data_IF_855618013878
#
_entry.id   IF_855618013878
#
_cell.length_a   1.000
_cell.length_b   1.000
_cell.length_c   1.000
_cell.angle_alpha   90.00
_cell.angle_beta   90.00
_cell.angle_gamma   90.00
#
_symmetry.space_group_name_H-M   'P 1'
#
loop_
_entity.id
_entity.type
_entity.pdbx_description
1 polymer ?
#
# COMPACT_ATOMS: atom_id res chain seq x y z
N UNK A 1 28.91 13.15 -25.36
CA UNK A 1 28.39 12.57 -26.81
C UNK A 1 29.66 13.12 -27.16
N UNK A 2 29.69 13.21 -28.83
CA UNK A 2 30.69 13.83 -29.59
C UNK A 2 30.24 14.81 -30.08
N UNK A 3 31.02 15.84 -30.30
CA UNK A 3 30.41 17.87 -30.68
C UNK A 3 29.40 17.34 -31.66
N UNK A 4 29.78 16.35 -33.01
CA UNK A 4 28.92 16.36 -34.53
C UNK A 4 27.67 15.85 -33.90
N UNK A 5 27.26 15.27 -32.87
CA UNK A 5 26.18 14.07 -32.84
C UNK A 5 25.75 15.35 -31.46
N UNK A 6 26.19 16.08 -30.71
CA UNK A 6 25.76 17.52 -29.94
C UNK A 6 24.72 18.41 -30.69
N UNK A 7 25.59 18.93 -31.69
CA UNK A 7 25.13 19.61 -32.75
C UNK A 7 24.05 19.31 -33.22
N UNK A 8 23.71 17.80 -34.00
CA UNK A 8 23.05 17.22 -34.24
C UNK A 8 21.53 17.23 -33.77
N UNK A 9 21.79 16.74 -32.32
CA UNK A 9 20.45 17.08 -31.46
C UNK A 9 19.75 18.40 -31.16
N UNK A 10 20.69 19.38 -31.01
CA UNK A 10 20.46 20.56 -30.73
C UNK A 10 19.65 20.88 -32.16
N UNK A 11 19.98 20.64 -32.95
CA UNK A 11 19.63 20.91 -34.57
C UNK A 11 18.07 20.53 -34.63
N UNK A 12 17.91 19.23 -34.00
CA UNK A 12 16.42 18.34 -34.33
C UNK A 12 15.42 19.39 -33.60
N UNK A 13 16.04 19.56 -32.00
CA UNK A 13 15.19 20.36 -30.70
C UNK A 13 14.67 21.33 -31.53
N UNK A 14 15.68 22.30 -31.99
CA UNK A 14 15.51 23.30 -31.92
C UNK A 14 14.21 23.66 -33.43
N UNK A 15 14.28 22.62 -34.39
CA UNK A 15 13.44 22.68 -35.50
C UNK A 15 12.38 22.29 -35.15
N UNK A 16 12.26 20.81 -34.46
CA UNK A 16 10.65 20.63 -33.49
C UNK A 16 10.37 22.00 -32.79
N UNK A 17 10.89 22.51 -32.01
CA UNK A 17 10.22 24.20 -31.45
C UNK A 17 10.04 25.25 -32.51
N UNK A 18 10.49 25.36 -33.60
CA UNK A 18 10.72 26.41 -34.86
C UNK A 18 9.37 26.26 -35.99
N UNK A 19 9.02 24.63 -35.52
CA UNK A 19 7.92 23.76 -37.14
C UNK A 19 7.01 24.33 -36.76
N UNK A 20 6.17 24.87 -35.72
CA UNK A 20 4.74 24.90 -35.38
C UNK A 20 4.10 26.45 -35.50
N UNK A 21 4.78 27.20 -35.51
CA UNK A 21 4.58 28.89 -36.16
C UNK A 21 5.27 29.71 -36.87
N UNK A 22 4.65 29.65 -38.16
CA UNK A 22 5.81 30.62 -39.04
C UNK A 22 6.20 32.24 -38.39
N UNK A 23 5.42 32.48 -37.43
CA UNK A 23 5.42 33.85 -36.86
C UNK A 23 6.06 34.32 -35.48
N UNK A 24 7.00 33.22 -34.79
CA UNK A 24 7.95 33.87 -33.81
C UNK A 24 9.19 34.52 -34.73
N UNK A 25 9.76 35.16 -34.10
CA UNK A 25 11.10 36.31 -34.04
C UNK A 25 11.89 35.06 -33.69
N UNK A 26 13.09 35.12 -34.52
CA UNK A 26 14.65 34.44 -34.72
C UNK A 26 14.82 34.47 -33.18
N UNK A 27 14.11 33.26 -32.29
CA UNK A 27 14.81 32.69 -30.91
C UNK A 27 16.42 31.20 -30.89
N UNK A 28 16.86 31.05 -32.29
CA UNK A 28 16.95 30.17 -32.46
C UNK A 28 18.44 30.26 -31.85
N UNK A 29 18.85 31.12 -31.80
CA UNK A 29 20.17 31.01 -31.34
C UNK A 29 20.30 31.37 -29.56
N UNK A 30 19.80 31.57 -29.18
CA UNK A 30 19.45 31.87 -27.68
C UNK A 30 18.98 30.44 -26.89
N UNK A 31 18.06 29.49 -27.91
CA UNK A 31 17.73 28.66 -27.27
C UNK A 31 18.70 27.64 -27.81
N UNK A 32 19.32 27.78 -28.72
CA UNK A 32 20.83 26.65 -29.03
C UNK A 32 21.37 26.84 -27.85
N UNK A 33 21.82 27.64 -27.61
CA UNK A 33 23.14 28.33 -25.83
C UNK A 33 22.10 27.77 -25.07
N UNK A 34 21.02 27.52 -24.92
CA UNK A 34 20.30 26.84 -23.44
C UNK A 34 20.50 25.61 -23.95
N UNK A 35 19.70 24.83 -24.97
CA UNK A 35 20.22 23.47 -25.08
C UNK A 35 21.32 22.95 -24.43
N UNK A 36 22.42 23.72 -25.53
CA UNK A 36 24.04 23.19 -25.72
C UNK A 36 24.39 23.50 -23.95
N UNK A 37 23.93 24.48 -23.38
CA UNK A 37 24.22 24.72 -22.13
C UNK A 37 23.35 23.88 -20.93
N UNK A 38 22.33 23.11 -21.09
CA UNK A 38 21.23 22.08 -20.22
C UNK A 38 22.25 20.54 -20.90
N UNK A 39 22.31 20.67 -22.26
CA UNK A 39 23.16 19.24 -22.56
C UNK A 39 24.91 19.07 -22.08
N UNK A 40 25.57 20.31 -21.99
CA UNK A 40 26.62 20.53 -20.87
C UNK A 40 26.78 20.62 -19.59
N UNK A 41 25.62 20.58 -18.89
CA UNK A 41 25.17 20.37 -17.68
C UNK A 41 24.92 18.99 -17.19
N UNK A 42 23.76 18.29 -18.35
CA UNK A 42 23.50 17.26 -18.18
C UNK A 42 24.34 15.85 -18.30
N UNK A 43 25.39 16.22 -19.26
CA UNK A 43 26.77 15.64 -19.58
C UNK A 43 28.11 15.87 -18.51
N UNK A 44 28.01 16.87 -18.03
CA UNK A 44 29.21 17.03 -16.52
C UNK A 44 28.01 16.66 -15.36
N UNK A 45 26.89 16.17 -15.51
CA UNK A 45 26.17 16.01 -14.35
C UNK A 45 27.01 14.34 -14.10
N UNK A 46 27.90 14.32 -12.83
CA UNK A 46 28.34 12.99 -12.76
C UNK A 46 27.14 12.79 -11.08
N UNK A 47 26.43 11.38 -11.36
CA UNK A 47 25.30 11.04 -10.62
C UNK A 47 26.03 10.60 -9.62
N UNK A 48 26.16 11.79 -8.46
CA UNK A 48 26.41 11.09 -7.07
C UNK A 48 25.14 10.56 -6.54
N UNK A 49 25.40 9.55 -5.76
CA UNK A 49 24.84 9.12 -3.85
C UNK A 49 25.12 10.22 -3.39
N UNK A 50 23.34 10.31 -2.48
CA UNK A 50 24.23 11.25 -0.88
C UNK A 50 22.87 10.53 -0.30
N UNK A 51 23.67 10.87 1.30
CA UNK A 51 22.69 10.58 2.26
C UNK A 51 21.89 11.13 2.55
N UNK A 52 20.58 11.12 2.07
CA UNK A 52 19.58 12.10 2.76
C UNK A 52 18.51 11.60 3.20
N UNK A 53 17.77 12.14 4.69
CA UNK A 53 16.58 11.71 5.05
C UNK A 53 15.04 12.23 4.05
N UNK A 54 14.53 10.85 3.63
CA UNK A 54 13.66 10.66 2.87
C UNK A 54 12.47 10.16 3.84
N UNK A 55 10.93 10.28 3.86
CA UNK A 55 9.95 9.69 3.88
C UNK A 55 9.21 9.38 2.91
N UNK A 56 9.60 7.46 3.31
CA UNK A 56 8.95 6.55 2.04
C UNK A 56 7.61 6.42 2.46
N UNK A 57 7.14 6.24 1.15
CA UNK A 57 5.23 5.90 1.62
C UNK A 57 5.62 4.84 0.55
N UNK A 58 5.45 3.80 0.95
CA UNK A 58 4.45 2.68 -0.08
C UNK A 58 3.00 2.00 0.66
N UNK A 59 2.12 2.18 -0.66
CA UNK A 59 0.91 1.35 -0.42
C UNK A 59 0.81 0.38 -1.23
N UNK A 60 -0.18 -0.24 -1.14
CA UNK A 60 -0.52 -2.02 -1.97
C UNK A 60 -2.16 -2.40 -1.81
N UNK A 61 -2.63 -3.03 -3.19
CA UNK A 61 -3.67 -3.10 -2.94
C UNK A 61 -4.32 -4.61 -2.01
N UNK A 62 -4.93 -4.70 -1.24
CA UNK A 62 -5.40 -5.90 -0.34
C UNK A 62 -6.05 -6.80 -1.34
N UNK A 63 -5.31 -8.33 -1.32
CA UNK A 63 -6.01 -9.13 -1.80
C UNK A 63 -6.21 -8.70 -3.28
N UNK A 64 -5.13 -8.21 -4.58
CA UNK A 64 -5.36 -7.67 -5.42
C UNK A 64 -4.98 -8.73 -6.54
N UNK A 65 -4.21 -9.77 -5.89
CA UNK A 65 -3.56 -10.59 -6.94
C UNK A 65 -5.06 -12.02 -6.82
N UNK A 66 -5.93 -12.27 -5.93
CA UNK A 66 -6.89 -13.01 -5.77
C UNK A 66 -7.65 -12.53 -6.13
N UNK A 67 -8.25 -10.96 -6.44
CA UNK A 67 -9.14 -10.29 -7.23
C UNK A 67 -8.72 -10.34 -8.89
N UNK A 68 -7.34 -10.70 -9.69
CA UNK A 68 -6.65 -10.19 -10.64
C UNK A 68 -7.36 -11.65 -11.40
N UNK A 69 -7.14 -12.64 -10.55
CA UNK A 69 -7.93 -14.01 -11.23
C UNK A 69 -9.15 -14.22 -11.93
N UNK A 70 -9.87 -13.27 -11.29
CA UNK A 70 -11.59 -13.07 -11.65
C UNK A 70 -11.96 -12.35 -12.71
N UNK A 71 -11.00 -11.49 -13.23
CA UNK A 71 -11.37 -10.61 -14.68
C UNK A 71 -9.92 -11.36 -15.42
N UNK A 72 -10.55 -10.37 -16.56
CA UNK A 72 -10.20 -10.16 -17.95
C UNK A 72 -8.86 -9.77 -17.67
N UNK A 73 -7.75 -9.62 -18.30
CA UNK A 73 -6.07 -8.98 -17.98
C UNK A 73 -6.75 -7.23 -19.04
N UNK A 74 -6.80 -7.03 -19.50
CA UNK A 74 -8.05 -5.56 -19.93
C UNK A 74 -8.67 -4.72 -19.02
N UNK A 75 -9.15 -5.27 -18.33
CA UNK A 75 -10.43 -4.97 -17.16
C UNK A 75 -9.78 -5.05 -16.39
N UNK A 76 -8.54 -5.69 -16.02
CA UNK A 76 -7.48 -5.45 -14.83
C UNK A 76 -6.57 -4.24 -14.96
N UNK A 77 -6.28 -4.05 -16.15
CA UNK A 77 -5.49 -3.01 -17.11
C UNK A 77 -5.91 -1.44 -16.64
N UNK A 78 -7.26 -1.76 -16.81
CA UNK A 78 -8.05 -0.62 -16.78
C UNK A 78 -8.53 -0.26 -15.34
N UNK A 79 -8.09 -0.69 -14.85
CA UNK A 79 -8.72 -0.34 -13.06
C UNK A 79 -7.67 0.04 -12.46
N UNK A 80 -6.13 -0.95 -12.16
CA UNK A 80 -4.84 -0.69 -12.46
C UNK A 80 -4.34 0.77 -12.83
N UNK A 81 -4.86 1.22 -14.29
CA UNK A 81 -5.10 2.53 -14.35
C UNK A 81 -5.71 3.85 -13.95
N UNK A 82 -6.59 3.34 -13.40
CA UNK A 82 -7.89 4.27 -13.06
C UNK A 82 -7.15 4.66 -11.36
N UNK A 83 -6.49 3.71 -10.54
CA UNK A 83 -6.01 3.56 -9.63
C UNK A 83 -4.48 4.37 -9.33
N UNK A 84 -3.51 4.61 -10.63
CA UNK A 84 -2.51 4.97 -10.36
C UNK A 84 -2.55 6.19 -11.17
N UNK A 85 -3.63 6.54 -12.06
CA UNK A 85 -3.64 8.06 -11.97
C UNK A 85 -4.58 8.93 -11.23
N UNK A 86 -5.42 8.47 -10.49
CA UNK A 86 -5.36 8.71 -9.06
C UNK A 86 -4.90 9.43 -7.89
N UNK A 87 -4.23 7.90 -7.65
CA UNK A 87 -3.10 8.45 -6.63
C UNK A 87 -1.92 9.02 -7.33
N UNK A 88 -1.40 8.98 -7.95
CA UNK A 88 0.03 9.47 -8.69
C UNK A 88 -1.07 11.50 -8.67
N UNK A 89 -1.98 11.76 -9.24
CA UNK A 89 -2.43 13.27 -9.06
C UNK A 89 -2.19 13.59 -7.08
N UNK A 90 -2.31 12.72 -6.77
CA UNK A 90 -2.43 13.05 -4.76
C UNK A 90 -1.46 12.91 -5.07
N UNK A 91 -0.13 12.48 -4.84
CA UNK A 91 1.34 12.28 -4.68
C UNK A 91 2.07 13.67 -4.90
N UNK A 92 1.84 13.56 -6.42
CA UNK A 92 2.33 14.95 -6.89
C UNK A 92 2.12 16.33 -6.27
N UNK A 93 0.52 16.30 -6.53
CA UNK A 93 -0.10 17.61 -5.51
C UNK A 93 0.32 17.81 -3.70
N UNK A 94 1.08 16.63 -3.31
CA UNK A 94 1.72 16.78 -1.61
C UNK A 94 3.15 16.65 -2.20
N UNK A 95 3.92 17.20 -3.14
CA UNK A 95 5.18 17.36 -3.32
C UNK A 95 5.80 16.07 -3.55
N UNK A 96 5.26 14.91 -3.17
CA UNK A 96 5.89 13.68 -3.53
C UNK A 96 6.35 13.38 -5.31
N UNK A 97 7.24 12.17 -4.89
CA UNK A 97 7.56 11.85 -6.05
C UNK A 97 7.43 10.35 -6.24
N UNK A 98 7.02 9.56 -7.44
CA UNK A 98 7.08 8.08 -7.60
C UNK A 98 8.24 7.85 -7.90
N UNK A 99 9.08 6.69 -6.98
CA UNK A 99 10.01 6.16 -7.34
C UNK A 99 9.60 4.92 -8.19
N UNK A 100 8.57 4.12 -8.03
CA UNK A 100 8.05 3.10 -9.22
C UNK A 100 7.06 2.47 -8.45
N UNK A 101 6.45 1.47 -9.51
CA UNK A 101 5.43 0.65 -9.65
C UNK A 101 5.76 -0.80 -9.43
N UNK A 102 5.48 -1.11 -8.37
CA UNK A 102 5.49 -3.18 -8.07
C UNK A 102 4.50 -3.74 -8.10
N UNK A 103 3.80 -3.98 -9.30
CA UNK A 103 2.78 -4.72 -9.72
C UNK A 103 1.37 -3.84 -9.55
N UNK A 104 0.77 -4.04 -8.43
CA UNK A 104 0.22 -3.15 -7.86
C UNK A 104 0.23 -2.04 -6.14
N UNK A 105 1.34 -2.42 -6.20
CA UNK A 105 2.00 -1.50 -5.09
C UNK A 105 3.02 0.03 -6.08
N UNK A 106 2.51 0.82 -5.06
CA UNK A 106 3.26 2.02 -5.25
C UNK A 106 4.17 2.56 -4.03
N UNK A 107 5.57 2.94 -4.83
CA UNK A 107 6.69 3.56 -3.74
C UNK A 107 6.68 4.95 -4.42
N UNK A 108 6.61 6.02 -3.60
CA UNK A 108 6.39 7.58 -3.46
C UNK A 108 7.52 7.89 -2.16
N UNK A 109 8.62 9.29 -2.82
CA UNK A 109 9.41 9.30 -1.97
C UNK A 109 8.69 10.89 -1.54
N UNK A 110 8.95 11.58 -0.35
CA UNK A 110 8.98 12.68 0.30
C UNK A 110 10.18 13.34 0.34
N UNK A 111 11.17 14.32 0.16
CA UNK A 111 12.74 14.26 0.20
C UNK A 111 13.51 13.95 -0.33
N UNK A 112 13.02 13.53 -1.75
CA UNK A 112 13.67 12.98 -2.85
C UNK A 112 13.04 13.46 -4.11
N UNK A 113 13.62 13.90 -5.41
CA UNK A 113 14.42 14.41 -5.26
C UNK A 113 14.45 15.47 -4.54
N UNK A 114 13.39 16.33 -4.71
CA UNK A 114 13.71 17.73 -3.63
C UNK A 114 13.18 17.48 -2.51
N UNK A 115 13.95 18.49 -1.48
CA UNK A 115 13.43 18.09 0.34
C UNK A 115 12.63 19.39 0.63
N UNK A 116 11.72 19.13 1.45
CA UNK A 116 11.06 20.06 2.05
C UNK A 116 10.88 19.86 3.33
N UNK A 117 10.68 21.17 4.14
CA UNK A 117 10.75 20.76 5.75
C UNK A 117 9.57 20.21 6.38
N UNK A 118 8.41 20.09 5.45
CA UNK A 118 7.08 19.28 6.05
C UNK A 118 7.35 17.88 5.26
N UNK A 119 8.60 17.65 4.61
CA UNK A 119 8.23 15.75 3.86
C UNK A 119 7.51 14.92 4.64
N UNK A 120 7.80 15.23 6.09
CA UNK A 120 6.60 14.21 6.38
C UNK A 120 5.32 14.37 7.02
N UNK A 121 4.85 16.05 7.31
CA UNK A 121 3.66 15.83 7.17
C UNK A 121 2.76 15.87 5.45
N UNK A 122 3.38 16.81 4.67
CA UNK A 122 2.87 16.51 3.11
C UNK A 122 2.96 14.84 3.09
N UNK A 123 3.74 13.55 3.48
CA UNK A 123 3.64 11.94 3.40
C UNK A 123 2.26 11.82 3.80
N UNK A 124 2.02 11.80 5.22
CA UNK A 124 1.27 11.84 5.63
C UNK A 124 -0.44 12.21 5.43
N UNK A 125 -0.35 13.72 5.04
CA UNK A 125 -1.80 14.03 4.31
C UNK A 125 -2.21 13.27 3.48
N UNK A 126 -0.82 13.21 2.32
CA UNK A 126 -1.14 12.27 1.07
C UNK A 126 -1.54 11.19 1.32
N UNK A 127 -1.44 10.47 2.04
CA UNK A 127 -1.57 8.62 2.81
C UNK A 127 -2.94 8.58 2.75
N UNK A 128 -3.25 10.23 3.66
CA UNK A 128 -5.22 10.35 4.00
C UNK A 128 -5.80 10.24 3.19
N UNK A 129 -5.34 11.48 1.98
CA UNK A 129 -6.37 11.49 1.05
C UNK A 129 -6.06 10.21 -0.16
N UNK A 130 -4.93 9.89 -0.43
CA UNK A 130 -5.21 8.37 -1.25
C UNK A 130 -5.96 7.52 -0.65
N UNK A 131 -6.35 7.21 0.65
CA UNK A 131 -7.64 6.12 1.20
C UNK A 131 -8.86 7.09 1.02
N UNK A 132 -8.62 8.14 1.09
CA UNK A 132 -10.39 8.77 0.75
C UNK A 132 -10.66 9.07 -0.19
N UNK A 133 -9.39 8.81 -1.41
CA UNK A 133 -9.75 8.88 -2.82
C UNK A 133 -10.22 7.11 -3.08
N UNK A 134 -10.13 6.14 -2.82
CA UNK A 134 -10.63 5.10 -2.82
C UNK A 134 -11.69 4.42 -2.82
N UNK A 135 -12.67 5.60 -1.99
CA UNK A 135 -14.45 6.02 -2.06
C UNK A 135 -14.47 6.09 -3.77
N UNK A 136 -14.25 7.09 -4.48
CA UNK A 136 -14.37 7.79 -5.53
C UNK A 136 -13.85 6.54 -6.45
N UNK A 137 -13.01 5.88 -6.84
CA UNK A 137 -12.61 4.39 -7.32
C UNK A 137 -13.17 3.04 -7.50
N UNK A 138 -13.03 3.10 -6.36
CA UNK A 138 -14.60 2.07 -5.91
C UNK A 138 -15.88 2.18 -6.29
N UNK A 139 -16.10 3.44 -6.42
CA UNK A 139 -17.85 3.55 -7.22
C UNK A 139 -17.54 3.46 -8.50
N UNK A 140 -16.34 3.85 -9.35
CA UNK A 140 -16.51 3.80 -10.46
C UNK A 140 -16.21 1.91 -11.11
N UNK A 141 -15.20 0.97 -10.42
CA UNK A 141 -14.88 0.05 -10.38
C UNK A 141 -16.39 -0.92 -10.44
N UNK A 142 -17.50 -0.58 -9.01
CA UNK A 142 -18.79 -0.95 -9.29
C UNK A 142 -19.56 -0.89 -10.22
N UNK A 143 -19.69 0.59 -10.64
CA UNK A 143 -20.00 0.48 -12.34
C UNK A 143 -19.71 -0.12 -13.31
N UNK A 144 -18.35 -1.06 -12.82
CA UNK A 144 -17.77 -1.89 -14.00
C UNK A 144 -17.54 -3.53 -13.40
N UNK A 145 -18.56 -3.58 -12.43
CA UNK A 145 -19.28 -5.00 -11.96
C UNK A 145 -17.78 -5.37 -11.58
N UNK A 146 -16.77 -5.04 -11.01
CA UNK A 146 -15.41 -5.54 -10.30
C UNK A 146 -16.01 -5.14 -8.76
N UNK A 147 -15.24 -5.65 -8.03
CA UNK A 147 -15.27 -5.51 -6.24
C UNK A 147 -14.49 -4.64 -5.99
N UNK A 148 -15.05 -3.87 -5.03
CA UNK A 148 -14.30 -2.96 -4.22
C UNK A 148 -12.91 -3.54 -3.76
N UNK A 149 -11.64 -2.76 -4.11
CA UNK A 149 -10.07 -2.56 -3.54
C UNK A 149 -9.59 -2.47 -2.41
N UNK A 150 -9.02 -2.70 -1.36
CA UNK A 150 -8.61 -2.26 -0.79
C UNK A 150 -7.24 -1.91 -0.70
N UNK A 151 -6.49 -0.88 -0.03
CA UNK A 151 -5.33 -0.33 0.32
C UNK A 151 -5.11 -0.33 1.32
N UNK A 152 -3.79 -0.43 1.74
CA UNK A 152 -3.02 -0.38 3.02
C UNK A 152 -1.98 0.49 2.69
N UNK A 153 -1.41 1.16 3.65
CA UNK A 153 0.05 2.03 3.41
C UNK A 153 0.55 2.19 4.71
N UNK A 154 2.05 1.92 4.28
CA UNK A 154 2.90 2.31 5.13
C UNK A 154 3.87 3.41 4.99
N UNK A 155 4.84 3.83 6.03
CA UNK A 155 5.31 5.20 6.14
C UNK A 155 6.12 4.87 7.12
N UNK A 156 7.90 5.12 6.80
CA UNK A 156 8.80 5.58 6.91
C UNK A 156 9.34 6.32 6.78
N UNK A 157 10.08 7.09 7.94
CA UNK A 157 10.76 8.69 8.03
C UNK A 157 12.43 7.88 8.32
N UNK A 158 13.45 8.13 7.49
CA UNK A 158 15.11 7.83 7.93
C UNK A 158 15.82 7.98 6.85
N UNK A 159 17.03 8.04 7.36
CA UNK A 159 18.20 8.20 6.39
C UNK A 159 18.65 7.07 5.31
N UNK A 160 18.50 7.18 3.88
CA UNK A 160 18.79 6.26 3.10
C UNK A 160 19.87 6.83 1.77
N UNK A 161 20.35 6.42 1.37
CA UNK A 161 21.04 6.49 0.03
C UNK A 161 20.22 7.13 -0.82
N UNK A 162 20.43 8.10 -2.11
CA UNK A 162 19.24 8.62 -2.77
C UNK A 162 20.32 8.66 -4.07
N UNK A 163 20.04 8.16 -4.98
CA UNK A 163 20.91 8.75 -6.36
C UNK A 163 20.27 7.75 -7.79
N UNK A 164 21.75 8.44 -8.80
CA UNK A 164 21.02 7.61 -9.95
C UNK A 164 21.73 6.27 -9.85
N UNK A 165 21.17 5.00 -9.92
CA UNK A 165 21.45 3.72 -9.86
C UNK A 165 20.95 2.69 -10.78
N UNK A 166 22.13 1.89 -11.38
CA UNK A 166 22.19 1.23 -12.58
C UNK A 166 23.23 0.95 -13.40
N UNK A 167 22.99 0.18 -14.56
CA UNK A 167 24.01 0.46 -15.20
C UNK A 167 24.09 1.43 -16.65
N UNK A 168 24.85 1.17 -17.05
CA UNK A 168 24.79 2.06 -18.67
C UNK A 168 23.66 2.22 -19.43
N UNK A 169 23.17 1.04 -19.44
CA UNK A 169 22.00 0.50 -20.47
C UNK A 169 20.36 1.19 -19.68
N UNK A 170 20.78 1.04 -18.43
CA UNK A 170 19.57 1.18 -17.64
C UNK A 170 19.59 2.12 -16.02
N UNK A 171 19.82 3.41 -16.04
CA UNK A 171 19.82 4.03 -14.79
C UNK A 171 18.80 4.61 -14.31
N UNK A 172 18.15 4.66 -12.93
CA UNK A 172 16.92 4.75 -12.53
C UNK A 172 17.37 5.64 -11.53
N UNK A 173 16.72 6.92 -10.91
CA UNK A 173 16.90 7.39 -9.74
C UNK A 173 16.09 6.93 -8.64
N UNK A 174 16.66 6.18 -7.88
CA UNK A 174 15.89 5.27 -6.64
C UNK A 174 16.33 5.74 -5.31
N UNK A 175 15.97 5.35 -4.05
CA UNK A 175 16.33 5.42 -2.56
C UNK A 175 16.80 3.33 -2.46
N UNK A 176 17.72 3.72 -1.82
CA UNK A 176 18.26 2.23 -0.89
C UNK A 176 18.61 2.39 0.72
N UNK A 177 18.40 1.34 1.12
CA UNK A 177 18.85 1.29 2.82
C UNK A 177 17.93 0.51 3.21
N UNK A 178 18.30 0.27 4.16
CA UNK A 178 17.24 -0.67 5.18
C UNK A 178 16.09 0.24 5.67
N UNK A 179 16.03 1.51 5.89
CA UNK A 179 14.65 2.06 5.86
C UNK A 179 13.77 2.40 4.97
N UNK A 180 13.89 1.69 3.30
CA UNK A 180 13.38 1.00 2.30
C UNK A 180 12.68 -0.33 2.63
N UNK A 181 13.49 -0.94 3.25
CA UNK A 181 13.01 -2.20 3.52
C UNK A 181 11.96 -2.30 5.02
N UNK A 182 12.43 -1.06 5.90
CA UNK A 182 11.60 -0.97 7.33
C UNK A 182 10.26 -0.65 6.10
N UNK A 183 10.06 0.60 6.02
CA UNK A 183 8.70 0.67 4.90
C UNK A 183 8.20 -0.09 4.40
N UNK A 184 8.75 -0.92 3.62
CA UNK A 184 8.07 -2.36 2.95
C UNK A 184 7.29 -3.22 4.78
N UNK A 185 8.20 -3.44 5.33
CA UNK A 185 7.45 -4.31 5.99
C UNK A 185 6.51 -3.09 7.00
N UNK A 186 6.42 -2.04 6.95
CA UNK A 186 5.55 -1.37 8.22
C UNK A 186 4.22 -1.70 7.16
N UNK A 187 4.32 -1.31 5.61
CA UNK A 187 3.52 -1.50 4.93
C UNK A 187 2.65 -2.71 4.74
N UNK A 188 3.37 -4.09 4.91
CA UNK A 188 2.90 -5.62 5.10
C UNK A 188 2.04 -5.95 5.70
N UNK A 189 2.36 -5.02 6.96
CA UNK A 189 1.41 -5.15 8.50
C UNK A 189 0.50 -4.55 8.53
N UNK A 190 -0.04 -3.16 7.39
CA UNK A 190 -1.01 -2.56 7.25
C UNK A 190 -2.17 -3.36 6.80
N UNK A 191 -3.47 -3.43 7.01
CA UNK A 191 -4.81 -4.23 7.09
C UNK A 191 -5.81 -3.03 6.10
N UNK A 192 -6.57 -3.12 5.93
CA UNK A 192 -7.60 -2.76 4.48
C UNK A 192 -8.09 -1.46 5.00
N UNK A 193 -8.13 -0.47 4.41
CA UNK A 193 -7.65 1.10 4.41
C UNK A 193 -7.18 1.65 5.98
N UNK A 194 -5.65 0.82 6.08
CA UNK A 194 -5.02 1.12 7.22
C UNK A 194 -3.89 2.05 6.43
N UNK A 195 -3.50 3.15 7.73
CA UNK A 195 -2.07 3.33 7.08
C UNK A 195 -1.47 3.50 8.43
N UNK A 196 -0.42 3.14 7.94
CA UNK A 196 0.93 2.01 9.29
C UNK A 196 1.95 3.21 9.45
N UNK A 197 2.55 3.70 10.55
CA UNK A 197 3.64 4.46 10.55
C UNK A 197 4.93 3.78 11.58
N UNK A 198 5.82 3.71 11.10
CA UNK A 198 6.91 3.19 11.48
C UNK A 198 7.13 4.74 12.56
N UNK A 199 7.83 4.30 13.72
CA UNK A 199 8.15 4.33 15.25
C UNK A 199 9.17 6.36 14.84
N UNK A 200 9.95 6.37 13.85
CA UNK A 200 10.81 7.14 13.70
C UNK A 200 9.86 7.79 12.94
N UNK A 201 8.69 7.85 12.09
CA UNK A 201 7.58 8.60 11.66
C UNK A 201 6.96 9.07 12.54
N UNK A 202 6.24 7.93 13.64
CA UNK A 202 5.39 8.59 14.79
C UNK A 202 6.00 9.80 15.69
N UNK A 203 7.16 9.12 15.82
CA UNK A 203 8.06 10.50 17.08
C UNK A 203 8.46 11.79 16.09
N UNK A 204 8.35 11.90 14.65
CA UNK A 204 8.16 12.90 13.85
C UNK A 204 6.82 13.83 13.87
N UNK A 205 5.89 12.97 13.75
CA UNK A 205 4.71 13.73 13.94
C UNK A 205 4.16 13.59 15.06
N UNK A 206 4.40 12.91 15.92
CA UNK A 206 3.15 13.59 17.37
C UNK A 206 2.87 14.29 17.75
N UNK A 207 2.93 15.32 17.61
CA UNK A 207 2.24 17.01 18.13
C UNK A 207 1.27 17.14 17.50
N UNK A 208 1.39 16.68 16.50
CA UNK A 208 0.20 17.09 15.10
C UNK A 208 -0.55 16.26 14.45
N UNK A 209 -0.41 14.70 14.97
CA UNK A 209 -1.32 13.64 14.54
C UNK A 209 -2.11 12.62 15.65
N UNK A 210 -3.08 12.26 15.34
CA UNK A 210 -4.03 11.21 16.31
C UNK A 210 -3.62 9.91 15.73
N UNK A 211 -3.38 9.09 16.95
CA UNK A 211 -2.80 7.61 16.43
C UNK A 211 -3.66 6.20 17.69
N UNK A 212 -4.11 5.17 17.03
CA UNK A 212 -4.55 4.38 16.97
C UNK A 212 -3.28 3.61 18.43
N UNK A 213 -3.89 2.23 18.45
CA UNK A 213 -3.54 1.41 19.46
C UNK A 213 -2.00 0.99 18.92
N UNK A 214 -0.84 0.82 19.46
CA UNK A 214 0.59 0.31 19.24
C UNK A 214 0.61 -1.00 18.75
N UNK A 215 1.26 -1.44 17.72
CA UNK A 215 1.23 -2.27 17.04
C UNK A 215 2.47 -3.40 17.60
N UNK A 216 2.98 -3.86 17.94
CA UNK A 216 4.37 -4.43 18.21
C UNK A 216 4.60 -5.90 17.46
N UNK A 217 6.22 -6.07 17.07
CA UNK A 217 6.14 -7.53 16.08
C UNK A 217 7.51 -7.78 16.25
N UNK A 218 7.31 -8.84 16.93
CA UNK A 218 8.69 -9.33 16.88
C UNK A 218 8.76 -9.83 15.86
N UNK A 219 10.59 -10.10 15.04
CA UNK A 219 11.10 -10.76 13.73
C UNK A 219 11.65 -11.52 14.03
N UNK A 220 11.14 -12.76 13.53
CA UNK A 220 12.68 -14.04 13.64
C UNK A 220 13.71 -13.59 13.45
N UNK A 221 14.71 -13.46 13.69
CA UNK A 221 16.32 -13.41 13.57
C UNK A 221 16.62 -11.34 13.91
N UNK A 222 15.86 -10.82 14.42
CA UNK A 222 16.45 -9.57 15.16
C UNK A 222 15.63 -9.40 16.39
N UNK A 223 16.94 -8.60 17.17
CA UNK A 223 16.94 -8.43 18.90
C UNK A 223 15.79 -7.69 18.83
N UNK A 224 15.34 -6.33 18.40
CA UNK A 224 14.01 -5.34 18.62
C UNK A 224 13.14 -5.67 17.52
N UNK A 225 11.81 -5.41 18.65
CA UNK A 225 10.80 -5.16 17.79
C UNK A 225 10.14 -3.87 17.06
N UNK A 226 9.54 -3.76 15.96
CA UNK A 226 9.13 -3.03 15.02
C UNK A 226 7.77 -2.47 15.39
N UNK A 227 7.86 -1.45 16.27
CA UNK A 227 6.55 -0.77 16.28
C UNK A 227 5.97 0.06 15.71
N UNK A 228 4.80 -0.02 15.35
CA UNK A 228 3.52 0.74 14.29
C UNK A 228 2.68 1.15 14.87
N UNK A 229 2.25 2.10 14.57
CA UNK A 229 1.50 3.45 14.65
C UNK A 229 -0.01 3.46 13.67
N UNK A 230 -1.41 3.03 13.98
CA UNK A 230 -2.12 3.24 13.20
C UNK A 230 -2.48 4.88 13.22
N UNK A 231 -2.33 5.58 11.74
CA UNK A 231 -2.87 7.06 11.38
C UNK A 231 -4.28 7.48 11.78
N UNK A 232 -4.63 7.95 12.63
CA UNK A 232 -6.08 8.00 12.58
C UNK A 232 -6.56 9.44 12.15
N UNK A 233 -5.94 10.72 12.47
CA UNK A 233 -6.03 11.81 12.12
C UNK A 233 -4.85 12.90 12.11
N UNK A 234 -5.22 13.82 10.93
CA UNK A 234 -4.01 14.86 11.36
C UNK A 234 -4.68 16.31 11.76
N UNK A 235 -3.78 16.93 12.55
CA UNK A 235 -4.30 17.99 13.51
C UNK A 235 -3.44 19.41 12.88
N UNK A 236 -2.49 19.45 12.21
CA UNK A 236 -1.21 20.17 11.75
C UNK A 236 -1.61 21.05 10.45
N UNK A 237 -0.92 21.58 9.83
CA UNK A 237 -1.51 22.48 8.65
C UNK A 237 -2.73 21.31 7.49
N UNK A 238 -2.38 20.38 7.83
CA UNK A 238 -3.97 19.80 7.42
C UNK A 238 -4.49 19.16 8.28
N UNK A 239 -5.97 19.23 8.40
CA UNK A 239 -7.04 18.71 9.12
C UNK A 239 -7.68 17.62 8.18
N UNK A 240 -6.64 16.40 8.34
CA UNK A 240 -7.42 15.02 7.92
C UNK A 240 -8.20 14.19 8.62
N UNK A 241 -9.05 13.40 8.07
CA UNK A 241 -9.53 12.32 9.12
C UNK A 241 -9.34 11.32 8.37
N UNK A 242 -8.68 9.95 8.79
CA UNK A 242 -8.53 9.08 7.76
C UNK A 242 -9.65 8.01 8.07
N UNK A 243 -10.17 7.45 6.74
CA UNK A 243 -11.80 6.42 6.80
C UNK A 243 -11.89 5.74 7.74
N UNK A 244 -12.59 5.70 8.23
CA UNK A 244 -13.36 4.70 9.54
C UNK A 244 -13.53 3.54 8.88
N UNK A 245 -12.61 2.63 9.32
CA UNK A 245 -13.02 1.14 8.99
C UNK A 245 -14.20 0.65 9.58
N UNK A 246 -15.28 0.48 8.67
CA UNK A 246 -16.28 -0.11 8.63
C UNK A 246 -16.18 -1.76 9.61
N UNK A 247 -14.99 -2.51 9.04
CA UNK A 247 -15.11 -3.82 9.91
C UNK A 247 -14.82 -3.59 11.48
N UNK A 248 -14.90 -2.50 11.74
CA UNK A 248 -14.49 -2.47 13.21
C UNK A 248 -15.85 -2.31 14.49
N UNK A 249 -16.58 -2.01 13.86
CA UNK A 249 -18.39 -1.81 14.13
C UNK A 249 -19.45 -2.72 13.63
N UNK A 250 -18.71 -3.98 13.20
CA UNK A 250 -20.07 -4.75 12.71
C UNK A 250 -19.69 -6.04 14.02
N UNK A 251 -21.16 -6.33 14.36
CA UNK A 251 -21.85 -6.99 15.68
C UNK A 251 -20.83 -8.22 15.17
N UNK A 252 -19.78 -8.77 15.87
CA UNK A 252 -19.07 -10.14 16.40
C UNK A 252 -20.55 -10.82 16.80
N UNK A 253 -20.48 -12.12 16.77
CA UNK A 253 -21.69 -13.21 16.83
C UNK A 253 -20.16 -14.45 17.76
N UNK A 254 -20.78 -15.11 18.41
CA UNK A 254 -20.14 -16.42 19.27
C UNK A 254 -20.18 -17.30 18.42
N UNK A 255 -19.36 -18.53 17.80
CA UNK A 255 -19.64 -18.90 17.07
C UNK A 255 -18.68 -20.84 17.71
N UNK A 256 -18.96 -21.82 17.47
CA UNK A 256 -17.84 -22.96 17.98
C UNK A 256 -17.80 -23.89 16.40
N UNK A 257 -16.95 -23.37 15.11
CA UNK A 257 -17.01 -24.35 13.52
C UNK A 257 -15.61 -24.45 13.97
N UNK A 258 -15.26 -25.86 13.19
CA UNK A 258 -14.17 -26.23 12.60
C UNK A 258 -13.57 -25.36 11.62
N UNK A 259 -11.98 -25.33 11.51
CA UNK A 259 -11.34 -24.71 10.83
C UNK A 259 -10.68 -25.14 10.05
N UNK A 260 -10.04 -25.54 8.56
CA UNK A 260 -8.92 -25.38 8.28
C UNK A 260 -8.17 -24.42 7.04
N UNK A 261 -7.20 -24.18 7.85
CA UNK A 261 -6.54 -22.80 6.78
C UNK A 261 -5.11 -23.54 6.56
N UNK A 262 -4.10 -22.67 5.31
CA UNK A 262 -3.19 -22.72 5.32
C UNK A 262 -2.54 -21.17 5.65
N UNK A 263 -1.39 -21.30 5.81
CA UNK A 263 -0.17 -20.45 5.62
C UNK A 263 0.85 -19.73 4.33
N UNK A 264 0.77 -18.40 4.17
CA UNK A 264 1.50 -18.13 2.90
C UNK A 264 2.56 -17.54 3.44
N UNK A 265 2.96 -17.56 2.19
CA UNK A 265 5.17 -16.90 2.13
C UNK A 265 5.19 -16.17 0.84
N UNK A 266 4.73 -14.75 1.60
CA UNK A 266 4.67 -13.88 0.21
C UNK A 266 3.10 -14.12 -0.31
N UNK A 267 3.44 -14.30 -1.96
CA UNK A 267 1.89 -14.86 -2.96
C UNK A 267 2.06 -16.22 -3.17
N UNK A 268 2.39 -17.27 -1.79
CA UNK A 268 2.45 -18.52 -2.16
C UNK A 268 1.85 -19.38 -1.12
N UNK A 269 1.22 -19.91 -1.73
CA UNK A 269 0.16 -20.93 -0.33
C UNK A 269 0.91 -21.97 -0.09
N UNK A 270 1.47 -22.32 1.40
CA UNK A 270 2.35 -23.11 1.93
C UNK A 270 0.88 -24.59 1.53
N UNK A 271 1.91 -25.72 1.49
CA UNK A 271 0.58 -27.12 1.03
C UNK A 271 0.49 -27.29 2.50
N UNK A 272 0.81 -26.88 3.42
CA UNK A 272 0.55 -27.64 4.82
C UNK A 272 -0.86 -27.01 5.42
N UNK A 273 -1.65 -28.19 5.78
CA UNK A 273 -3.09 -27.58 6.62
C UNK A 273 -2.78 -28.00 7.88
N UNK A 274 -3.62 -26.79 8.48
CA UNK A 274 -4.06 -26.64 10.06
C UNK A 274 -5.56 -26.41 10.67
N UNK A 275 -5.01 -27.40 11.20
CA UNK A 275 -6.77 -27.32 12.18
C UNK A 275 -7.34 -26.10 13.31
N UNK A 276 -8.03 -25.60 13.28
CA UNK A 276 -7.95 -24.97 14.45
C UNK A 276 -10.00 -24.99 14.55
N UNK A 277 -10.35 -23.70 15.70
CA UNK A 277 -11.72 -23.48 15.67
C UNK A 277 -11.99 -21.96 15.22
N UNK A 278 -13.48 -21.65 14.96
CA UNK A 278 -13.62 -20.22 14.86
C UNK A 278 -14.60 -20.31 16.16
N UNK A 279 -14.23 -19.25 17.14
CA UNK A 279 -14.93 -18.68 18.19
C UNK A 279 -15.77 -17.74 18.25
N UNK A 280 -15.53 -16.82 17.43
CA UNK A 280 -16.37 -15.25 17.21
C UNK A 280 -16.34 -15.32 15.80
N UNK A 281 -17.19 -14.56 14.45
CA UNK A 281 -17.25 -14.24 13.64
C UNK A 281 -17.76 -12.93 13.52
N UNK A 282 -17.19 -12.26 12.11
CA UNK A 282 -17.70 -10.72 12.64
C UNK A 282 -17.62 -10.52 10.17
N UNK A 283 -18.31 -9.25 9.98
CA UNK A 283 -18.49 -8.61 8.45
C UNK A 283 -16.41 -9.31 7.56
N UNK A 284 -15.99 -8.44 8.39
CA UNK A 284 -14.69 -8.51 7.54
C UNK A 284 -13.72 -9.03 8.99
N UNK A 285 -13.75 -10.22 9.73
CA UNK A 285 -12.56 -11.07 10.35
C UNK A 285 -13.63 -12.26 11.32
N UNK A 286 -12.83 -12.59 11.96
CA UNK A 286 -13.00 -13.72 13.39
C UNK A 286 -12.17 -14.09 14.13
N UNK A 287 -12.08 -14.71 14.74
CA UNK A 287 -11.14 -14.74 16.17
C UNK A 287 -11.23 -16.52 15.96
N UNK A 288 -10.04 -16.80 15.78
CA UNK A 288 -9.51 -17.94 15.71
C UNK A 288 -8.68 -19.05 16.60
N UNK A 289 -8.89 -19.93 17.47
CA UNK A 289 -8.54 -20.84 18.35
C UNK A 289 -7.96 -21.99 18.03
N UNK A 290 -6.86 -22.49 18.39
CA UNK A 290 -5.51 -23.56 17.88
C UNK A 290 -4.93 -23.69 18.84
N UNK A 291 -4.37 -25.42 19.01
CA UNK A 291 -3.42 -25.59 19.90
C UNK A 291 -2.42 -25.57 19.22
N UNK A 292 -1.88 -24.83 18.09
CA UNK A 292 -0.47 -24.46 17.43
C UNK A 292 -0.29 -22.76 17.39
N UNK A 293 0.41 -22.15 17.52
CA UNK A 293 0.69 -21.01 17.77
C UNK A 293 1.09 -20.60 16.26
N UNK A 294 0.91 -19.30 15.84
CA UNK A 294 1.03 -18.84 14.59
C UNK A 294 1.89 -17.50 14.56
N UNK A 295 2.24 -17.07 13.64
CA UNK A 295 3.47 -15.88 13.74
C UNK A 295 2.11 -14.85 13.58
N UNK A 296 2.02 -13.43 14.29
CA UNK A 296 1.65 -12.21 13.99
C UNK A 296 1.68 -11.52 12.66
N UNK A 297 0.95 -11.43 12.22
CA UNK A 297 1.11 -10.76 10.66
C UNK A 297 0.50 -11.78 9.92
N UNK A 298 1.12 -12.79 9.48
CA UNK A 298 1.22 -14.61 8.80
C UNK A 298 -0.44 -13.94 8.12
N UNK A 299 -0.28 -14.11 6.84
CA UNK A 299 -1.35 -14.00 5.68
C UNK A 299 -1.86 -15.63 5.65
N UNK A 300 -2.85 -16.02 5.99
CA UNK A 300 -3.79 -17.15 5.74
C UNK A 300 -5.00 -17.68 4.74
N UNK A 301 -5.06 -18.60 4.24
CA UNK A 301 -5.97 -18.71 3.40
C UNK A 301 -6.91 -20.02 4.08
N UNK A 302 -8.07 -19.99 4.02
CA UNK A 302 -9.24 -20.77 4.15
C UNK A 302 -10.28 -20.76 3.17
N UNK A 303 -11.17 -22.07 3.46
CA UNK A 303 -12.52 -22.22 3.03
C UNK A 303 -13.38 -22.48 3.67
N UNK A 304 -14.58 -21.54 3.63
CA UNK A 304 -15.67 -21.68 4.60
C UNK A 304 -16.93 -22.07 4.11
N UNK A 305 -17.79 -22.92 4.91
CA UNK A 305 -18.59 -23.07 4.35
C UNK A 305 -20.48 -22.46 5.62
N UNK A 306 -20.72 -21.36 5.20
CA UNK A 306 -21.63 -21.00 6.18
C UNK A 306 -23.22 -21.15 6.03
N UNK A 307 -23.48 -22.07 5.30
CA UNK A 307 -24.59 -22.62 4.91
C UNK A 307 -24.92 -23.88 5.46
N UNK A 308 -26.44 -23.82 5.93
CA UNK A 308 -26.40 -25.43 6.50
C UNK A 308 -26.54 -26.30 5.29
N UNK A 309 -26.81 -26.32 4.60
CA UNK A 309 -26.42 -27.70 3.03
C UNK A 309 -25.04 -27.46 2.53
N UNK A 310 -23.98 -27.12 3.38
CA UNK A 310 -22.30 -27.12 3.10
C UNK A 310 -21.60 -26.91 1.61
N UNK A 311 -22.89 -26.50 0.72
CA UNK A 311 -22.28 -26.61 -0.78
C UNK A 311 -21.99 -25.89 -1.18
N UNK A 312 -22.06 -24.65 -0.68
CA UNK A 312 -20.67 -23.14 -0.98
C UNK A 312 -19.46 -23.02 -0.30
N UNK A 313 -18.56 -23.13 -0.99
CA UNK A 313 -17.25 -22.97 0.13
C UNK A 313 -16.79 -22.09 -0.41
N UNK A 314 -16.58 -20.91 0.16
CA UNK A 314 -15.79 -19.76 0.15
C UNK A 314 -14.33 -19.18 0.45
N UNK A 315 -13.87 -19.38 -0.82
CA UNK A 315 -12.26 -19.18 -0.07
C UNK A 315 -11.70 -17.73 0.43
N UNK A 316 -11.28 -17.37 1.44
CA UNK A 316 -11.13 -16.62 2.41
C UNK A 316 -9.65 -16.15 2.22
N UNK A 317 -8.86 -15.20 2.25
CA UNK A 317 -7.73 -14.80 2.74
C UNK A 317 -7.98 -14.17 3.70
N UNK A 318 -6.92 -13.78 4.87
CA UNK A 318 -6.99 -13.68 6.09
C UNK A 318 -5.77 -13.03 6.99
N UNK A 319 -5.37 -11.81 7.63
CA UNK A 319 -4.23 -11.77 8.22
C UNK A 319 -4.36 -11.60 9.44
N UNK A 320 -3.49 -12.21 9.86
CA UNK A 320 -3.50 -12.67 11.56
C UNK A 320 -3.15 -11.27 12.39
N UNK A 321 -4.04 -10.58 13.25
CA UNK A 321 -3.59 -9.56 13.73
C UNK A 321 -2.24 -9.74 15.13
N UNK A 322 -2.44 -10.73 16.02
CA UNK A 322 -1.81 -10.63 17.37
C UNK A 322 -2.07 -12.43 17.57
N UNK A 323 -1.48 -12.88 18.10
CA UNK A 323 -1.28 -14.43 19.04
C UNK A 323 -1.62 -14.16 20.91
N UNK A 324 -2.47 -14.97 20.98
CA UNK A 324 -2.07 -14.82 23.01
C UNK A 324 -2.47 -16.72 22.90
N UNK A 325 -1.44 -16.71 24.33
CA UNK A 325 -1.95 -17.66 25.01
C UNK A 325 -3.09 -18.23 25.97
N UNK A 326 -4.25 -18.70 25.74
CA UNK A 326 -5.07 -18.69 26.91
C UNK A 326 -5.67 -20.01 27.04
N UNK A 327 -5.26 -20.17 28.12
CA UNK A 327 -5.53 -21.94 28.75
C UNK A 327 -4.65 -22.84 28.18
N UNK A 328 -3.73 -22.32 27.96
CA UNK A 328 -2.83 -23.65 26.78
C UNK A 328 -3.22 -23.71 25.31
N UNK A 329 -4.35 -22.52 24.39
CA UNK A 329 -4.56 -22.67 23.33
C UNK A 329 -4.32 -21.43 22.62
N UNK A 330 -3.63 -21.34 21.96
CA UNK A 330 -3.71 -19.92 21.13
C UNK A 330 -4.93 -19.45 20.37
N UNK A 331 -5.15 -18.38 21.30
CA UNK A 331 -6.22 -17.03 20.69
C UNK A 331 -5.57 -16.76 19.56
N UNK A 332 -5.87 -16.22 18.23
CA UNK A 332 -5.55 -14.95 16.79
C UNK A 332 -6.83 -14.73 16.60
N UNK A 333 -7.37 -13.87 16.53
CA UNK A 333 -8.04 -12.32 15.95
C UNK A 333 -7.35 -12.50 14.31
N UNK A 334 -8.75 -12.81 13.25
CA UNK A 334 -7.78 -12.71 11.89
C UNK A 334 -8.63 -11.05 11.20
N UNK A 335 -8.29 -10.88 10.44
CA UNK A 335 -8.98 -9.89 9.52
C UNK A 335 -9.09 -10.02 7.59
N UNK A 336 -10.06 -10.08 7.69
CA UNK A 336 -10.48 -10.70 5.95
C UNK A 336 -9.52 -9.69 5.09
N UNK A 337 -9.04 -10.31 4.22
CA UNK A 337 -7.51 -9.04 3.76
C UNK A 337 -8.48 -9.65 2.23
N UNK A 338 -8.89 -11.10 1.91
CA UNK A 338 -9.52 -11.05 0.49
C UNK A 338 -10.65 -11.74 1.00
N UNK A 339 -12.21 -11.92 -0.23
CA UNK A 339 -13.49 -12.61 -0.28
C UNK A 339 -13.82 -12.00 -1.39
N UNK A 340 -14.87 -12.98 -1.65
CA UNK A 340 -15.82 -12.73 -3.28
C UNK A 340 -16.97 -12.32 -2.73
N UNK A 341 -17.51 -11.19 -3.28
CA UNK A 341 -18.75 -11.23 -3.06
C UNK A 341 -20.06 -11.80 -2.32
N UNK A 342 -20.11 -13.12 -3.27
CA UNK A 342 -20.76 -13.69 -2.51
C UNK A 342 -20.68 -14.31 -1.01
N UNK A 343 -19.64 -14.82 -0.82
CA UNK A 343 -18.56 -14.94 0.28
C UNK A 343 -19.08 -14.17 1.52
N UNK A 344 -18.74 -12.56 1.08
CA UNK A 344 -18.80 -11.08 1.68
C UNK A 344 -20.67 -11.44 2.07
N UNK A 345 -21.11 -11.65 1.75
CA UNK A 345 -22.50 -11.61 1.34
C UNK A 345 -23.58 -12.77 2.72
N UNK A 346 -22.27 -14.25 2.35
CA UNK A 346 -22.83 -14.99 2.90
C UNK A 346 -22.60 -14.58 4.67
N UNK A 347 -21.56 -13.60 4.75
CA UNK A 347 -20.37 -14.08 6.01
C UNK A 347 -21.87 -13.03 6.73
N UNK A 348 -21.75 -12.15 6.44
CA UNK A 348 -23.02 -10.87 6.41
C UNK A 348 -24.21 -11.28 6.90
N UNK A 349 -25.35 -12.31 6.40
CA UNK A 349 -26.11 -12.93 6.30
C UNK A 349 -26.07 -14.15 7.57
N UNK A 350 -24.92 -14.70 7.85
CA UNK A 350 -24.50 -15.41 8.70
C UNK A 350 -24.99 -14.64 10.02
N UNK A 351 -24.00 -13.64 10.19
CA UNK A 351 -23.77 -13.02 11.04
C UNK A 351 -25.22 -12.24 11.71
N UNK A 352 -25.74 -11.58 10.93
CA UNK A 352 -27.32 -11.25 10.69
C UNK A 352 -28.10 -12.23 11.59
N UNK A 353 -28.27 -12.98 10.93
CA UNK A 353 -29.07 -14.18 11.18
C UNK A 353 -29.49 -14.37 12.56
N UNK A 354 -27.49 -14.89 13.43
CA UNK A 354 -27.11 -15.08 14.79
C UNK A 354 -27.70 -13.91 15.57
N UNK A 355 -27.41 -12.95 15.26
CA UNK A 355 -27.75 -11.38 15.69
C UNK A 355 -29.26 -11.68 16.15
N UNK A 356 -30.20 -11.78 14.82
CA UNK A 356 -32.04 -11.56 15.31
C UNK A 356 -32.22 -12.56 15.56
N UNK A 357 -31.57 -14.19 16.28
CA UNK A 357 -31.66 -15.19 17.33
C UNK A 357 -31.26 -14.90 18.60
N UNK A 358 -30.21 -14.09 18.50
CA UNK A 358 -29.92 -13.38 20.46
C UNK A 358 -30.81 -12.46 20.65
N UNK A 359 -31.59 -12.11 19.70
CA UNK A 359 -32.59 -10.80 20.35
C UNK A 359 -33.61 -10.99 20.85
N UNK A 360 -34.29 -12.51 20.14
CA UNK A 360 -35.44 -13.01 20.72
C UNK A 360 -35.30 -13.97 22.01
#
# INVERSE_FOLDING_TARGET
MNPNSRKQLIDHLVMLVEGGDATLPRAGDALRQHLDDLIGQAENYTPGTEIRRVTILLSDLRGFTAISEKFSAPEMVAALNRYYSRMTEIILRYGGSIDKFMGDAIMALFGAPNALDDDVEAALACAIEMQLAMEEINLENKRHGMTPLHMGIGINAGMVVVGQLGSWRHREYTVIGDEVNLAARVEAHSLRGQILLSESTYEQAKGYIDVGEVNEVFVKGKKDSVRMFELLAMRGRHHLTAPKREIRNSPRVEVNLPLVFQTLEGKSVLPEHREARIIDISYGGMSVASDEGMAPFADIKMALSLTLMGRDLTEIYAKVLRVTLIDGEYRFPVEFTTIDPVGQKAIKEFVDGIVEMNRN
#
